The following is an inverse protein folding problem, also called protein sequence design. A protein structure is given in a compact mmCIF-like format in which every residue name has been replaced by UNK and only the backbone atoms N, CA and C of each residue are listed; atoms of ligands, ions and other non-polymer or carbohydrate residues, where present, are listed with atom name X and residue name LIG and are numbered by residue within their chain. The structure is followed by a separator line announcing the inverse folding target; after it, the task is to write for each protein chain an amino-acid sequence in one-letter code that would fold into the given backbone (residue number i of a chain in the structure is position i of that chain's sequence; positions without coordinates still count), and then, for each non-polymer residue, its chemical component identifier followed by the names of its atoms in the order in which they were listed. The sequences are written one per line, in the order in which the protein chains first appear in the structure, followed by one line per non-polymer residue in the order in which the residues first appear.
data_IF_439393382534
#
_entry.id   IF_439393382534
#
_cell.length_a   1.000
_cell.length_b   1.000
_cell.length_c   1.000
_cell.angle_alpha   90.00
_cell.angle_beta   90.00
_cell.angle_gamma   90.00
#
_symmetry.space_group_name_H-M   'P 1'
#
loop_
_entity.id
_entity.type
_entity.pdbx_description
1 polymer ?
#
# COMPACT_ATOMS: atom_id res chain seq x y z
N UNK A 1 21.87 21.85 2.16
CA UNK A 1 21.28 20.76 3.33
C UNK A 1 19.91 19.92 3.35
N UNK A 2 18.68 21.23 2.94
CA UNK A 2 17.45 20.55 2.71
C UNK A 2 17.18 19.86 1.67
N UNK A 3 17.76 20.48 0.46
CA UNK A 3 17.74 19.51 -1.03
C UNK A 3 17.96 18.13 -1.24
N UNK A 4 19.57 17.96 -0.76
CA UNK A 4 19.85 16.70 -0.39
C UNK A 4 19.40 15.90 0.74
N UNK A 5 18.54 16.02 1.90
CA UNK A 5 17.97 15.21 2.68
C UNK A 5 16.95 15.35 1.67
N UNK A 6 15.56 16.15 0.69
CA UNK A 6 14.49 15.55 0.14
C UNK A 6 14.78 14.74 -0.94
N UNK A 7 16.25 15.24 -1.78
CA UNK A 7 16.63 14.02 -2.85
C UNK A 7 17.16 12.61 -2.14
N UNK A 8 17.11 12.69 -1.03
CA UNK A 8 17.74 11.02 -0.30
C UNK A 8 16.31 10.37 0.12
N UNK A 9 15.34 11.36 0.48
CA UNK A 9 13.44 11.18 0.67
C UNK A 9 13.11 10.24 -0.64
N UNK A 10 13.64 10.91 -1.49
CA UNK A 10 13.12 10.92 -2.70
C UNK A 10 13.09 8.96 -3.04
N UNK A 11 14.23 8.64 -2.83
CA UNK A 11 15.44 7.68 -3.50
C UNK A 11 15.11 6.16 -2.21
N UNK A 12 14.82 6.39 -1.34
CA UNK A 12 14.19 5.91 0.12
C UNK A 12 12.80 5.60 0.29
N UNK A 13 12.24 6.77 -0.01
CA UNK A 13 10.46 6.27 -0.64
C UNK A 13 10.46 5.51 -1.45
N UNK A 14 10.93 5.68 -2.75
CA UNK A 14 10.67 4.67 -3.90
C UNK A 14 10.88 3.65 -3.66
N UNK A 15 12.10 3.60 -2.72
CA UNK A 15 12.15 1.93 -2.70
C UNK A 15 11.78 1.68 -1.68
N UNK A 16 10.79 2.21 -1.15
CA UNK A 16 9.24 1.50 -0.50
C UNK A 16 8.22 1.29 -1.21
N UNK A 17 7.61 2.09 -1.62
CA UNK A 17 6.94 2.25 -2.29
C UNK A 17 6.33 1.58 -3.66
N UNK A 18 7.72 1.19 -4.61
CA UNK A 18 7.87 0.38 -5.49
C UNK A 18 7.75 -0.91 -4.68
N UNK A 19 8.33 -1.62 -4.00
CA UNK A 19 7.75 -2.88 -2.89
C UNK A 19 6.80 -3.29 -3.81
N UNK A 20 6.68 -4.63 -4.31
CA UNK A 20 5.71 -5.35 -4.65
C UNK A 20 5.23 -6.01 -3.16
N UNK A 21 3.34 -5.59 -3.43
CA UNK A 21 2.55 -5.51 -1.82
C UNK A 21 0.98 -5.56 -2.39
N UNK A 22 0.42 -5.53 -1.45
CA UNK A 22 -1.33 -5.69 -1.67
C UNK A 22 -1.84 -4.33 -2.78
N UNK A 23 -1.48 -3.41 -1.60
CA UNK A 23 -1.47 -1.95 -2.39
C UNK A 23 -1.13 -2.08 -3.94
N UNK A 24 0.06 -2.42 -4.70
CA UNK A 24 0.35 -2.64 -6.00
C UNK A 24 -0.45 -3.42 -6.40
N UNK A 25 -0.72 -4.50 -6.11
CA UNK A 25 -1.78 -5.79 -7.04
C UNK A 25 -2.84 -5.19 -7.39
N UNK A 26 -3.77 -4.43 -6.01
CA UNK A 26 -5.00 -4.17 -6.39
C UNK A 26 -4.97 -2.69 -7.01
N UNK A 27 -3.67 -1.81 -7.12
CA UNK A 27 -3.73 -0.80 -7.90
C UNK A 27 -3.73 -1.07 -9.48
N UNK A 28 -2.79 -2.10 -9.69
CA UNK A 28 -2.78 -2.67 -11.04
C UNK A 28 -4.00 -3.44 -11.62
N UNK A 29 -4.41 -4.21 -10.70
CA UNK A 29 -5.91 -5.05 -10.79
C UNK A 29 -7.13 -4.09 -11.40
N UNK A 30 -7.17 -3.16 -10.13
CA UNK A 30 -8.29 -1.74 -10.42
C UNK A 30 -7.88 -0.83 -11.81
N UNK A 31 -6.57 -0.82 -11.80
CA UNK A 31 -5.91 -0.04 -13.34
C UNK A 31 -6.79 -0.04 -14.40
N UNK A 32 -7.26 -1.97 -14.71
CA UNK A 32 -7.18 -2.52 -15.67
C UNK A 32 -8.58 -2.12 -16.97
N UNK A 33 -9.08 -1.64 -15.22
CA UNK A 33 -10.74 -0.61 -15.64
C UNK A 33 -11.00 0.45 -15.85
N UNK A 34 -10.22 1.31 -14.66
CA UNK A 34 -10.19 2.98 -14.54
C UNK A 34 -8.66 3.64 -14.19
N UNK A 35 -8.27 4.60 -15.71
CA UNK A 35 -6.63 4.05 -15.24
C UNK A 35 -6.78 5.91 -14.06
N UNK A 36 -7.57 6.02 -12.88
CA UNK A 36 -7.34 6.81 -12.54
C UNK A 36 -7.84 6.49 -10.78
N UNK A 37 -7.46 5.04 -10.79
CA UNK A 37 -7.88 4.35 -9.54
C UNK A 37 -6.56 4.15 -8.37
N UNK A 38 -5.13 4.50 -9.34
CA UNK A 38 -4.55 4.67 -8.61
C UNK A 38 -4.09 6.17 -7.77
N UNK A 39 -4.98 6.96 -8.17
CA UNK A 39 -4.74 8.03 -8.17
C UNK A 39 -5.45 8.37 -6.95
N UNK A 40 -6.83 7.53 -6.48
CA UNK A 40 -7.76 7.50 -5.42
C UNK A 40 -7.11 6.30 -5.02
N UNK A 41 -6.46 5.88 -5.22
CA UNK A 41 -6.16 4.28 -4.20
C UNK A 41 -4.86 4.98 -2.97
N UNK A 42 -4.02 6.76 -4.08
CA UNK A 42 -2.91 7.09 -3.09
C UNK A 42 -3.58 7.77 -2.28
N UNK A 43 -4.76 8.54 -2.23
CA UNK A 43 -5.55 9.49 -1.90
C UNK A 43 -5.98 8.81 -0.21
N UNK A 44 -6.50 7.67 -0.58
CA UNK A 44 -7.04 6.66 0.53
C UNK A 44 -5.65 6.31 1.58
N UNK A 45 -4.43 6.02 1.14
CA UNK A 45 -3.27 5.21 1.54
C UNK A 45 -2.66 6.65 2.48
N UNK A 46 -2.69 7.76 1.44
CA UNK A 46 -2.46 9.47 2.49
C UNK A 46 -3.46 9.57 3.82
N UNK A 47 -4.42 9.26 3.43
CA UNK A 47 -5.74 9.28 4.70
C UNK A 47 -4.86 8.36 6.08
N UNK A 48 -4.51 7.42 5.84
CA UNK A 48 -3.91 6.62 7.02
C UNK A 48 -2.48 6.92 7.11
N UNK A 49 -2.09 7.45 6.28
CA UNK A 49 -0.32 7.84 6.17
C UNK A 49 -0.05 9.49 7.49
N UNK A 50 -0.84 9.92 6.80
CA UNK A 50 -0.44 11.24 7.62
C UNK A 50 -0.86 11.44 9.02
N UNK A 51 -1.72 10.79 9.17
CA UNK A 51 -2.16 10.64 10.78
C UNK A 51 -0.88 10.01 11.37
N UNK A 52 -0.62 8.57 10.59
CA UNK A 52 0.55 7.96 11.23
C UNK A 52 1.78 8.99 11.50
N UNK A 53 2.22 9.82 10.41
CA UNK A 53 3.32 10.26 10.70
C UNK A 53 3.03 11.20 12.26
N UNK A 54 2.31 11.66 12.14
CA UNK A 54 1.39 12.93 13.30
C UNK A 54 1.68 12.16 14.20
N UNK A 55 1.36 10.88 14.77
CA UNK A 55 1.68 10.21 16.07
C UNK A 55 2.87 9.88 15.85
N UNK A 56 4.00 9.15 14.92
CA UNK A 56 5.11 9.03 15.22
C UNK A 56 5.90 9.84 15.70
N UNK A 57 5.81 11.57 15.33
CA UNK A 57 6.01 12.32 15.82
C UNK A 57 5.73 12.88 16.48
N UNK A 58 4.85 12.43 17.85
CA UNK A 58 4.57 12.74 19.02
C UNK A 58 5.08 11.58 20.13
N UNK A 59 6.19 10.72 19.41
CA UNK A 59 6.02 9.30 20.56
C UNK A 59 5.09 7.80 20.15
N UNK A 60 4.05 8.13 19.52
CA UNK A 60 3.53 7.14 19.69
C UNK A 60 3.72 5.88 18.95
N UNK A 61 4.82 6.20 18.48
CA UNK A 61 5.66 4.56 17.30
C UNK A 61 5.82 3.16 18.46
N UNK A 62 6.06 3.46 19.37
CA UNK A 62 6.73 2.61 20.59
C UNK A 62 5.41 1.49 20.69
N UNK A 63 4.01 2.13 20.57
CA UNK A 63 2.91 1.51 20.41
C UNK A 63 2.85 0.45 19.26
N UNK A 64 2.75 0.48 18.44
CA UNK A 64 3.34 -0.31 17.29
C UNK A 64 4.31 -0.91 17.38
N UNK A 65 4.93 -0.95 18.24
CA UNK A 65 5.73 -2.05 18.40
C UNK A 65 5.86 -3.20 19.04
N UNK A 66 4.41 -2.90 20.25
CA UNK A 66 4.09 -3.77 21.08
C UNK A 66 3.92 -5.60 20.63
N UNK A 67 3.93 -6.44 20.86
CA UNK A 67 3.93 -7.83 19.96
C UNK A 67 2.82 -8.56 20.28
N UNK A 68 1.49 -8.13 20.53
CA UNK A 68 0.09 -8.27 20.63
C UNK A 68 -0.72 -7.44 19.60
N UNK A 69 -0.04 -5.65 19.47
CA UNK A 69 -0.59 -5.14 18.28
C UNK A 69 0.01 -5.78 16.98
N UNK A 70 1.38 -6.11 16.28
CA UNK A 70 1.91 -6.91 15.90
C UNK A 70 1.09 -7.86 15.06
N UNK A 71 0.88 -8.68 16.03
CA UNK A 71 0.21 -9.87 15.90
C UNK A 71 -1.26 -9.72 15.67
N UNK A 72 -1.92 -8.92 16.14
CA UNK A 72 -3.67 -8.45 16.10
C UNK A 72 -3.64 -7.90 13.94
N UNK A 73 -2.68 -6.96 13.79
CA UNK A 73 -2.82 -6.63 12.55
C UNK A 73 -2.29 -7.69 12.08
N UNK A 74 -1.25 -8.29 12.03
CA UNK A 74 -0.93 -9.55 10.92
C UNK A 74 -1.92 -10.68 10.67
N UNK A 75 -2.90 -11.07 12.01
CA UNK A 75 -3.47 -11.92 11.55
C UNK A 75 -4.77 -11.67 10.78
N UNK A 76 -5.30 -10.16 11.27
CA UNK A 76 -6.49 -9.26 10.43
C UNK A 76 -6.49 -8.66 9.46
N UNK A 77 -4.89 -8.32 8.92
CA UNK A 77 -4.75 -8.09 7.69
C UNK A 77 -4.39 -9.29 6.64
N UNK A 78 -4.21 -10.32 7.29
CA UNK A 78 -3.55 -11.50 6.54
C UNK A 78 -5.50 -11.90 5.97
N UNK A 79 -6.24 -12.08 6.92
CA UNK A 79 -7.23 -13.09 6.70
C UNK A 79 -8.44 -11.86 5.87
N UNK A 80 -7.98 -10.57 5.47
CA UNK A 80 -8.37 -9.35 4.88
C UNK A 80 -7.73 -9.65 3.59
N UNK A 81 -6.61 -10.01 2.95
CA UNK A 81 -5.47 -10.50 1.96
C UNK A 81 -6.12 -11.56 1.77
N UNK A 82 -6.45 -12.34 2.07
CA UNK A 82 -6.86 -13.81 1.83
C UNK A 82 -8.36 -13.24 1.29
N UNK A 83 -9.24 -12.91 1.67
CA UNK A 83 -10.48 -12.47 1.12
C UNK A 83 -10.51 -12.07 -0.18
N UNK A 84 -9.82 -11.28 -0.48
CA UNK A 84 -9.36 -10.27 -1.60
C UNK A 84 -9.03 -11.03 -2.27
N UNK A 85 -7.74 -12.10 -2.11
CA UNK A 85 -7.03 -12.85 -3.04
C UNK A 85 -7.74 -13.84 -3.64
N UNK A 86 -9.12 -14.25 -2.96
CA UNK A 86 -9.75 -15.32 -3.64
C UNK A 86 -11.04 -14.78 -4.27
N UNK A 87 -11.30 -13.64 -3.68
CA UNK A 87 -12.16 -12.80 -4.68
C UNK A 87 -11.88 -12.58 -5.98
N UNK A 88 -10.57 -11.59 -6.06
CA UNK A 88 -9.77 -11.89 -8.19
C UNK A 88 -9.85 -13.14 -8.65
N UNK A 89 -9.55 -14.16 -8.06
CA UNK A 89 -9.05 -15.59 -8.28
C UNK A 89 -10.50 -16.05 -9.17
N UNK A 90 -11.45 -15.81 -8.17
CA UNK A 90 -12.68 -16.45 -8.37
C UNK A 90 -13.73 -15.38 -9.72
N UNK A 91 -13.50 -14.16 -9.69
CA UNK A 91 -13.59 -13.01 -11.02
C UNK A 91 -13.12 -13.55 -12.48
N UNK A 92 -12.03 -14.63 -12.03
CA UNK A 92 -11.31 -14.99 -13.52
C UNK A 92 -12.31 -15.43 -14.42
N UNK A 93 -13.01 -16.82 -13.26
CA UNK A 93 -13.97 -17.96 -14.26
C UNK A 93 -15.29 -17.16 -14.68
N UNK A 94 -15.62 -16.10 -13.66
CA UNK A 94 -17.13 -15.59 -13.81
C UNK A 94 -17.28 -14.06 -15.47
N UNK A 95 -17.66 -15.14 -16.68
CA UNK A 95 -18.12 -13.85 -16.91
C UNK A 95 -18.58 -12.21 -16.22
N UNK A 96 -18.43 -12.05 -15.13
CA UNK A 96 -19.24 -11.16 -14.85
C UNK A 96 -18.24 -10.77 -13.67
N UNK A 97 -17.09 -10.08 -14.48
CA UNK A 97 -15.63 -9.22 -14.23
C UNK A 97 -16.40 -8.17 -13.37
N UNK A 98 -17.48 -7.55 -12.78
CA UNK A 98 -17.83 -6.33 -12.58
C UNK A 98 -17.97 -6.59 -11.12
N UNK A 99 -18.33 -7.75 -10.89
CA UNK A 99 -18.76 -7.95 -9.11
C UNK A 99 -17.93 -7.82 -7.76
N UNK A 100 -16.83 -8.46 -7.98
CA UNK A 100 -15.49 -8.53 -7.27
C UNK A 100 -14.67 -7.00 -7.19
N UNK A 101 -15.07 -6.36 -7.81
CA UNK A 101 -15.00 -4.90 -8.23
C UNK A 101 -15.48 -3.81 -7.32
N UNK A 102 -16.55 -4.13 -7.12
CA UNK A 102 -17.76 -3.46 -6.08
C UNK A 102 -17.26 -3.39 -4.58
N UNK A 103 -16.34 -4.31 -4.23
CA UNK A 103 -16.66 -4.61 -2.89
C UNK A 103 -16.09 -3.30 -1.97
N UNK A 104 -15.20 -2.61 -2.56
CA UNK A 104 -14.03 -1.46 -2.25
C UNK A 104 -14.14 -0.53 -3.50
N UNK A 105 -14.63 0.94 -3.14
CA UNK A 105 -13.76 1.84 -3.91
C UNK A 105 -12.40 2.03 -4.13
N UNK A 106 -11.34 2.47 -5.21
CA UNK A 106 -10.65 2.66 -5.26
C UNK A 106 -9.95 3.36 -4.15
N UNK A 107 -10.28 4.38 -3.37
CA UNK A 107 -10.47 5.23 -1.88
C UNK A 107 -10.29 4.62 -1.12
N UNK A 108 -11.34 3.27 -0.78
CA UNK A 108 -11.73 2.48 0.26
C UNK A 108 -10.65 1.52 0.51
N UNK A 109 -10.03 1.21 -0.34
CA UNK A 109 -9.00 0.19 -1.15
C UNK A 109 -7.84 0.58 -0.24
N UNK A 110 -7.04 1.60 -0.82
CA UNK A 110 -5.98 2.56 -0.62
C UNK A 110 -6.56 3.12 1.35
N UNK A 111 -7.44 3.12 2.12
CA UNK A 111 -7.45 3.41 3.31
C UNK A 111 -7.28 1.40 4.22
N UNK A 112 -7.95 0.25 3.44
CA UNK A 112 -7.99 -0.82 3.93
C UNK A 112 -6.54 -1.08 3.70
N UNK A 113 -6.41 -1.12 2.90
CA UNK A 113 -5.10 -2.30 3.05
C UNK A 113 -3.78 -1.63 3.13
N UNK A 114 -4.11 0.14 3.41
CA UNK A 114 -2.57 0.38 4.56
C UNK A 114 -2.88 0.24 6.10
N UNK A 115 -3.82 0.48 6.22
CA UNK A 115 -4.49 -0.09 7.54
C UNK A 115 -4.07 -2.15 8.05
N UNK A 116 -4.34 -2.45 6.84
CA UNK A 116 -4.19 -4.05 7.32
C UNK A 116 -2.60 -4.58 6.69
N UNK A 117 -1.62 -3.74 6.63
CA UNK A 117 -0.42 -4.53 6.00
C UNK A 117 0.55 -3.51 7.01
N UNK A 118 1.24 -5.02 7.86
CA UNK A 118 2.09 -4.72 8.81
C UNK A 118 3.16 -4.42 8.36
N UNK A 119 3.50 -4.46 7.17
CA UNK A 119 5.24 -3.81 6.64
C UNK A 119 4.91 -2.60 6.47
N UNK A 120 3.94 -1.72 5.73
CA UNK A 120 3.74 -0.62 6.05
C UNK A 120 3.84 0.12 7.26
N UNK A 121 2.86 -0.61 8.36
CA UNK A 121 3.20 0.07 10.15
C UNK A 121 4.94 -0.58 10.15
N UNK A 122 5.32 -1.48 10.22
CA UNK A 122 7.02 -1.16 10.41
C UNK A 122 8.14 -0.87 9.65
N UNK A 123 7.31 -0.26 8.23
CA UNK A 123 8.25 0.62 7.50
C UNK A 123 8.17 2.10 8.47
N UNK A 124 7.21 2.53 8.75
CA UNK A 124 7.00 3.77 9.49
C UNK A 124 7.77 4.05 10.89
N UNK A 125 7.84 2.97 11.70
CA UNK A 125 8.22 2.96 12.88
C UNK A 125 9.65 3.05 13.07
N UNK A 126 10.51 2.69 11.80
CA UNK A 126 11.45 2.18 11.49
C UNK A 126 12.08 3.15 10.95
N UNK A 127 12.26 3.19 9.68
CA UNK A 127 12.54 3.97 8.25
C UNK A 127 11.75 5.41 7.92
N UNK A 128 10.76 5.08 8.16
CA UNK A 128 9.44 6.39 8.29
C UNK A 128 9.81 7.26 9.89
N UNK A 129 9.60 6.72 10.85
CA UNK A 129 10.74 7.41 12.38
C UNK A 129 12.12 8.58 11.69
N UNK A 130 13.27 7.39 11.47
CA UNK A 130 14.25 7.98 10.67
C UNK A 130 14.30 9.28 10.11
N UNK A 131 13.70 9.18 8.85
CA UNK A 131 13.19 9.95 7.57
C UNK A 131 12.01 11.20 8.69
N UNK A 132 11.31 10.93 9.32
CA UNK A 132 10.70 12.43 10.53
C UNK A 132 11.53 12.95 11.16
N UNK A 133 12.72 12.65 11.93
CA UNK A 133 13.29 13.05 13.13
C UNK A 133 14.65 13.71 11.77
N UNK A 134 14.89 13.07 10.62
CA UNK A 134 15.48 14.17 9.76
C UNK A 134 14.98 15.12 9.09
N UNK A 135 14.16 15.22 9.33
CA UNK A 135 12.65 16.23 8.63
C UNK A 135 12.96 17.72 9.65
N UNK A 136 12.41 17.25 11.06
CA UNK A 136 12.63 17.96 11.88
C UNK A 136 13.71 18.92 12.00
N UNK A 137 14.98 18.16 11.75
CA UNK A 137 15.76 19.37 12.03
C UNK A 137 16.02 20.70 10.71
N UNK A 138 15.06 20.51 10.36
CA UNK A 138 14.99 21.86 9.38
C UNK A 138 13.21 22.63 10.14
N UNK A 139 12.66 21.92 10.76
CA UNK A 139 11.48 22.79 11.32
C UNK A 139 10.05 22.18 11.36
N UNK A 140 9.33 22.79 11.23
CA UNK A 140 8.23 22.29 10.93
C UNK A 140 7.79 22.63 9.24
N UNK A 141 8.68 23.39 8.16
CA UNK A 141 8.93 23.49 7.12
C UNK A 141 9.59 22.01 6.36
N UNK A 142 10.41 21.53 6.94
CA UNK A 142 10.96 20.40 6.76
C UNK A 142 10.16 19.07 7.14
N UNK A 143 9.58 19.08 7.64
CA UNK A 143 8.22 18.29 8.15
C UNK A 143 7.44 18.41 6.76
N UNK A 144 6.85 19.40 6.60
CA UNK A 144 5.75 19.81 5.60
C UNK A 144 6.31 19.67 4.20
N UNK A 145 7.68 19.53 3.64
CA UNK A 145 8.12 19.47 2.50
C UNK A 145 8.35 17.45 2.59
N UNK A 146 9.13 17.11 3.60
CA UNK A 146 9.28 15.77 3.77
C UNK A 146 7.65 15.06 3.11
N UNK A 147 6.82 15.62 3.47
CA UNK A 147 5.40 14.67 3.50
C UNK A 147 5.15 15.15 2.41
N UNK A 148 5.16 16.60 1.18
CA UNK A 148 4.85 16.81 0.00
C UNK A 148 5.36 15.83 -1.04
N UNK A 149 7.02 15.77 -0.37
CA UNK A 149 8.00 14.92 -1.39
C UNK A 149 7.55 13.17 -1.24
N UNK A 150 7.34 12.67 -0.18
CA UNK A 150 6.89 11.13 0.10
C UNK A 150 5.59 10.78 -0.52
N UNK A 151 4.54 11.33 0.11
CA UNK A 151 3.41 11.53 -0.46
C UNK A 151 3.33 11.59 -2.04
N UNK A 152 4.06 12.11 -2.74
CA UNK A 152 4.18 12.20 -4.23
C UNK A 152 4.82 11.35 -4.86
N UNK A 153 6.00 10.61 -4.29
CA UNK A 153 5.83 9.45 -4.27
C UNK A 153 5.37 8.14 -4.33
N UNK A 154 3.82 7.80 -3.44
CA UNK A 154 3.41 7.03 -3.70
C UNK A 154 1.90 7.51 -4.86
N UNK A 155 1.89 9.00 -4.52
CA UNK A 155 0.97 9.56 -5.70
C UNK A 155 1.09 8.82 -7.26
N UNK A 156 2.44 9.70 -7.44
CA UNK A 156 2.48 9.34 -8.52
C UNK A 156 2.87 7.93 -9.38
N UNK A 157 3.68 7.26 -8.20
CA UNK A 157 3.55 5.64 -8.69
C UNK A 157 2.26 4.96 -8.97
N UNK A 158 1.68 4.75 -7.74
CA UNK A 158 0.53 4.11 -8.06
C UNK A 158 -0.47 4.58 -8.91
N UNK A 159 -0.87 6.10 -9.55
CA UNK A 159 -1.24 6.45 -10.97
C UNK A 159 -0.68 5.84 -11.70
N UNK A 160 0.55 6.20 -12.07
CA UNK A 160 1.19 5.45 -13.50
C UNK A 160 1.24 3.95 -13.35
N UNK A 161 0.86 3.34 -12.41
CA UNK A 161 0.96 1.51 -12.52
C UNK A 161 -0.90 1.25 -12.76
N UNK A 162 -1.64 2.09 -12.69
CA UNK A 162 -2.72 2.49 -12.93
C UNK A 162 -3.66 2.53 -14.15
N UNK A 163 -2.33 3.77 -14.34
CA UNK A 163 -2.83 4.36 -15.95
C UNK A 163 -1.62 3.27 -17.50
N UNK A 164 -0.98 2.34 -16.72
CA UNK A 164 -0.31 1.39 -17.51
C UNK A 164 -1.39 0.32 -17.49
N UNK A 165 -1.46 -0.25 -16.42
CA UNK A 165 -2.36 -1.34 -16.10
C UNK A 165 -3.95 -0.94 -17.13
N UNK A 166 -4.34 0.42 -17.28
CA UNK A 166 -5.63 0.48 -17.76
C UNK A 166 -5.08 0.58 -19.46
N UNK A 167 -4.47 1.29 -20.07
CA UNK A 167 -3.62 1.27 -21.77
C UNK A 167 -3.11 -0.69 -22.15
N UNK A 168 -2.69 -1.00 -20.91
CA UNK A 168 -2.50 -2.27 -21.45
C UNK A 168 -3.63 -3.41 -21.41
N UNK A 169 -4.57 -3.04 -20.61
CA UNK A 169 -6.02 -3.88 -20.85
C UNK A 169 -6.60 -3.56 -21.97
N UNK A 170 -6.43 -2.05 -22.77
CA UNK A 170 -7.15 -1.91 -23.73
C UNK A 170 -6.51 -2.58 -24.99
N UNK A 171 -5.11 -2.52 -24.74
CA UNK A 171 -4.27 -3.24 -26.19
C UNK A 171 -4.27 -4.94 -26.32
N UNK A 172 -4.12 -5.47 -24.74
CA UNK A 172 -4.22 -7.03 -24.82
C UNK A 172 -5.43 -7.44 -24.51
N UNK A 173 -6.71 -6.56 -24.44
CA UNK A 173 -8.04 -7.16 -23.82
C UNK A 173 -8.57 -7.77 -22.78
N UNK A 174 -9.40 -8.83 -23.05
CA UNK A 174 -9.92 -9.75 -21.63
C UNK A 174 -8.61 -10.47 -21.51
N UNK A 175 -7.90 -11.52 -21.92
CA UNK A 175 -7.25 -12.18 -21.62
C UNK A 175 -5.64 -11.58 -20.82
N UNK A 176 -5.53 -10.41 -20.91
CA UNK A 176 -4.55 -9.65 -19.98
C UNK A 176 -5.03 -9.13 -18.76
N UNK A 177 -6.49 -9.14 -18.81
CA UNK A 177 -6.88 -8.62 -17.84
C UNK A 177 -7.04 -9.70 -16.87
N UNK A 178 -7.54 -11.27 -17.27
CA UNK A 178 -7.25 -12.39 -16.40
C UNK A 178 -6.24 -12.76 -15.60
N UNK A 179 -5.05 -12.52 -16.63
CA UNK A 179 -3.45 -12.65 -16.73
C UNK A 179 -3.07 -12.16 -15.16
N UNK A 180 -3.31 -10.72 -15.25
CA UNK A 180 -3.34 -9.92 -14.00
C UNK A 180 -3.93 -9.92 -12.62
N UNK A 181 -5.27 -10.44 -13.06
CA UNK A 181 -6.28 -11.02 -11.98
C UNK A 181 -5.26 -12.03 -11.14
N UNK A 182 -5.44 -13.16 -12.35
CA UNK A 182 -4.90 -14.18 -11.72
C UNK A 182 -3.11 -14.36 -10.54
N UNK A 183 -2.22 -13.46 -11.25
CA UNK A 183 -1.05 -12.66 -10.72
C UNK A 183 -1.34 -12.15 -9.41
N UNK A 184 -2.39 -11.17 -9.81
CA UNK A 184 -2.41 -10.03 -8.44
C UNK A 184 -2.88 -10.93 -7.18
N UNK A 185 -4.05 -11.99 -7.76
CA UNK A 185 -5.01 -12.82 -6.51
C UNK A 185 -3.93 -13.76 -5.77
N UNK A 186 -2.80 -14.67 -6.68
CA UNK A 186 -2.12 -15.28 -6.04
C UNK A 186 -1.24 -14.83 -5.09
N UNK A 187 -1.01 -13.31 -5.43
CA UNK A 187 0.42 -12.65 -4.68
C UNK A 187 -0.48 -12.05 -3.18
N UNK A 188 -1.62 -11.21 -3.51
CA UNK A 188 -2.39 -11.60 -2.05
C UNK A 188 -2.64 -12.69 -1.48
N UNK A 189 -2.99 -13.88 -1.71
CA UNK A 189 -2.99 -14.59 -1.08
C UNK A 189 -1.33 -15.22 -0.56
N UNK A 190 -0.60 -15.22 -1.11
CA UNK A 190 1.21 -15.47 -0.69
C UNK A 190 1.06 -14.59 0.46
N UNK A 191 0.85 -13.23 0.92
CA UNK A 191 1.03 -11.99 1.31
C UNK A 191 0.54 -12.42 2.71
N UNK A 192 -1.49 -12.92 2.71
CA UNK A 192 -1.39 -13.27 3.15
C UNK A 192 -0.92 -14.58 4.18
N UNK A 193 -0.79 -15.37 3.84
CA UNK A 193 -0.17 -16.47 4.15
C UNK A 193 1.28 -16.01 5.34
N UNK A 194 1.82 -15.44 4.64
CA UNK A 194 2.89 -14.58 4.76
C UNK A 194 2.83 -13.63 6.60
N UNK A 195 2.11 -12.83 6.08
CA UNK A 195 1.58 -12.21 7.32
C UNK A 195 1.24 -12.61 8.29
N UNK A 196 0.13 -14.12 8.29
CA UNK A 196 -0.60 -14.89 9.76
C UNK A 196 0.84 -15.76 9.93
N UNK A 197 1.91 -16.28 9.40
CA UNK A 197 3.22 -17.04 9.52
C UNK A 197 3.73 -16.05 10.55
N UNK A 198 3.92 -14.76 9.90
CA UNK A 198 4.96 -13.82 10.71
C UNK A 198 4.35 -13.49 12.04
N UNK A 199 2.98 -13.54 11.99
CA UNK A 199 2.51 -13.13 13.31
C UNK A 199 2.36 -14.32 14.24
N UNK A 200 2.38 -15.28 13.60
CA UNK A 200 2.41 -16.54 14.48
C UNK A 200 3.62 -16.69 15.12
N UNK A 201 4.83 -16.83 14.27
CA UNK A 201 6.30 -17.06 14.95
C UNK A 201 6.82 -15.38 15.49
N UNK A 202 5.82 -14.30 15.98
CA UNK A 202 6.38 -13.37 16.53
C UNK A 202 5.41 -13.79 17.92
N UNK A 203 4.42 -14.47 17.95
CA UNK A 203 3.95 -15.23 19.00
C UNK A 203 3.75 -16.22 20.05
N UNK A 204 5.07 -16.60 19.36
CA UNK A 204 5.55 -18.40 19.81
C UNK A 204 7.13 -18.02 19.80
#
# INVERSE_FOLDING_TARGET
MLLSFLLKTVIISLSGVMAPGPITAVTVSKGTQQPHSGAMIALGHGMVELPLMLLILIGFGQFLEITWVKVFIGIVGGLFLFKMGVGLLKSISNTQINQVHQQYTPLQAGVVLTIANPYFLIWWVTVGAMLITGAYQFCLWGLVAFFMVHWSCDFLWLYFLSSLSFKGGQFFGKRLQQIIFAFCGVFLLFFSGKFIYDAMVIFF
#
